data_IF_444275488440
#
_entry.id   IF_444275488440
#
_cell.length_a   1.000
_cell.length_b   1.000
_cell.length_c   1.000
_cell.angle_alpha   90.00
_cell.angle_beta   90.00
_cell.angle_gamma   90.00
#
_symmetry.space_group_name_H-M   'P 1'
#
loop_
_entity.id
_entity.type
_entity.pdbx_description
1 polymer ?
#
# COMPACT_ATOMS: atom_id res chain seq x y z
N UNK A 1 -2.39 -18.62 -24.81
CA UNK A 1 -3.68 -17.16 -25.00
C UNK A 1 -3.16 -16.51 -23.69
N UNK A 2 -3.06 -15.07 -23.83
CA UNK A 2 -2.47 -13.73 -22.92
C UNK A 2 -3.26 -13.28 -21.87
N UNK A 3 -3.22 -13.26 -20.72
CA UNK A 3 -3.73 -12.42 -19.52
C UNK A 3 -3.26 -11.48 -18.90
N UNK A 4 -3.64 -10.42 -18.45
CA UNK A 4 -3.40 -9.01 -17.57
C UNK A 4 -4.46 -9.32 -16.31
N UNK A 5 -3.06 -8.46 -15.22
CA UNK A 5 -3.99 -8.59 -14.14
C UNK A 5 -4.52 -6.99 -13.81
N UNK A 6 -5.59 -7.41 -13.66
CA UNK A 6 -7.10 -6.28 -13.71
C UNK A 6 -6.04 -5.07 -13.11
N UNK A 7 -6.55 -4.01 -13.44
CA UNK A 7 -5.84 -2.56 -13.46
C UNK A 7 -5.77 -2.25 -11.99
N UNK A 8 -6.70 -2.13 -11.15
CA UNK A 8 -6.60 -2.04 -9.80
C UNK A 8 -5.86 -3.13 -8.89
N UNK A 9 -5.27 -4.08 -9.34
CA UNK A 9 -4.42 -5.17 -8.46
C UNK A 9 -2.55 -4.60 -8.07
N UNK A 10 -2.24 -5.49 -7.09
CA UNK A 10 -1.05 -5.01 -7.50
C UNK A 10 -0.39 -6.23 -6.49
N UNK A 11 0.63 -6.85 -6.82
CA UNK A 11 1.05 -8.33 -6.83
C UNK A 11 2.31 -7.49 -5.05
N UNK A 12 1.88 -7.99 -4.07
CA UNK A 12 3.01 -7.65 -3.11
C UNK A 12 3.50 -8.73 -2.41
N UNK A 13 5.01 -8.73 -1.45
CA UNK A 13 5.29 -9.45 -0.61
C UNK A 13 6.03 -8.66 0.59
N UNK A 14 6.07 -9.22 1.49
CA UNK A 14 7.01 -9.05 2.52
C UNK A 14 8.26 -10.13 3.44
N UNK A 15 8.75 -10.28 3.83
CA UNK A 15 9.57 -10.93 4.66
C UNK A 15 9.46 -12.00 5.36
N UNK A 16 8.14 -12.17 6.02
CA UNK A 16 6.84 -13.09 6.74
C UNK A 16 5.86 -13.54 6.35
N UNK A 17 5.09 -12.63 5.00
CA UNK A 17 4.18 -12.55 4.43
C UNK A 17 4.64 -12.58 2.84
N UNK A 18 4.86 -13.43 2.07
CA UNK A 18 5.52 -13.10 0.96
C UNK A 18 5.21 -12.82 -0.34
N UNK A 19 3.64 -13.19 -0.29
CA UNK A 19 2.19 -13.48 -1.36
C UNK A 19 0.95 -12.36 -0.92
N UNK A 20 1.04 -11.07 -1.17
CA UNK A 20 -0.28 -10.79 -1.37
C UNK A 20 -0.73 -10.64 -2.53
N UNK A 21 -1.97 -10.12 -3.11
CA UNK A 21 -3.10 -9.29 -3.81
C UNK A 21 -3.44 -8.06 -3.13
N UNK A 22 -3.07 -7.03 -3.41
CA UNK A 22 -3.01 -6.02 -2.68
C UNK A 22 -4.45 -5.24 -4.04
N UNK A 23 -5.62 -4.97 -3.19
CA UNK A 23 -6.44 -3.68 -4.59
C UNK A 23 -6.30 -2.86 -3.90
N UNK A 24 -5.81 -1.51 -5.08
CA UNK A 24 -6.03 -0.27 -4.23
C UNK A 24 -7.47 0.25 -4.17
N UNK A 25 -7.53 0.96 -3.08
CA UNK A 25 -8.59 1.67 -2.66
C UNK A 25 -9.12 1.04 -1.75
N UNK A 26 -9.24 -0.06 -1.95
CA UNK A 26 -10.47 -1.15 -1.08
C UNK A 26 -10.14 -2.24 -0.49
N UNK A 27 -10.45 -3.01 0.54
CA UNK A 27 -10.61 -4.29 0.89
C UNK A 27 -8.85 -4.61 1.92
N UNK A 28 -9.27 -5.66 2.84
CA UNK A 28 -8.14 -5.81 2.84
C UNK A 28 -7.16 -6.98 1.86
N UNK A 29 -5.45 -6.79 1.90
CA UNK A 29 -5.01 -7.65 1.27
C UNK A 29 -5.03 -8.94 1.42
N UNK A 30 -5.12 -10.07 0.18
CA UNK A 30 -5.63 -11.30 0.30
C UNK A 30 -4.65 -11.77 -0.10
N UNK A 31 -3.92 -12.34 1.38
CA UNK A 31 -2.99 -13.43 0.91
C UNK A 31 -2.61 -15.04 0.41
N UNK A 32 -1.78 -14.87 -0.79
CA UNK A 32 -1.81 -16.07 -1.50
C UNK A 32 -0.78 -16.81 -1.16
N UNK A 33 -0.74 -17.89 -1.69
CA UNK A 33 0.13 -19.36 -1.81
C UNK A 33 0.98 -18.80 -2.75
N UNK A 34 2.62 -19.28 -2.75
CA UNK A 34 3.49 -19.32 -3.60
C UNK A 34 3.27 -19.59 -4.98
N UNK A 35 2.81 -20.49 -5.36
CA UNK A 35 1.97 -21.44 -6.46
C UNK A 35 0.77 -20.30 -7.53
N UNK A 36 0.06 -20.10 -6.45
CA UNK A 36 -0.81 -18.71 -6.76
C UNK A 36 0.14 -17.22 -7.33
N UNK A 37 0.76 -16.51 -6.35
CA UNK A 37 1.64 -15.86 -6.79
C UNK A 37 2.59 -16.10 -8.44
N UNK A 38 3.39 -17.56 -8.43
CA UNK A 38 3.38 -17.66 -9.52
C UNK A 38 2.64 -17.53 -11.36
N UNK A 39 1.47 -18.57 -10.72
CA UNK A 39 0.67 -17.72 -11.77
C UNK A 39 0.48 -16.61 -12.02
N UNK A 40 0.00 -15.69 -11.19
CA UNK A 40 -0.37 -13.99 -11.38
C UNK A 40 0.99 -13.56 -11.88
N UNK A 41 1.64 -13.75 -11.75
CA UNK A 41 3.10 -13.62 -12.77
C UNK A 41 3.29 -13.22 -14.37
N UNK A 42 2.83 -14.54 -14.40
CA UNK A 42 2.45 -15.14 -15.69
C UNK A 42 1.60 -13.92 -16.50
N UNK A 43 0.48 -13.10 -15.72
CA UNK A 43 -0.70 -12.64 -16.28
C UNK A 43 0.18 -11.45 -16.18
N UNK A 44 0.97 -11.24 -17.34
CA UNK A 44 1.32 -9.55 -17.80
C UNK A 44 0.94 -9.42 -18.96
N UNK A 45 -0.03 -9.71 -19.57
CA UNK A 45 -0.04 -9.29 -21.37
C UNK A 45 1.17 -9.99 -21.95
N UNK A 46 2.20 -10.40 -21.46
CA UNK A 46 3.43 -11.02 -22.33
C UNK A 46 3.44 -12.08 -22.62
N UNK A 47 3.45 -12.98 -21.36
CA UNK A 47 3.54 -14.44 -21.36
C UNK A 47 2.42 -15.23 -21.78
N UNK A 48 2.52 -16.08 -22.88
CA UNK A 48 1.63 -17.24 -23.28
C UNK A 48 1.40 -18.13 -22.30
N UNK A 49 0.31 -18.30 -22.00
CA UNK A 49 -0.54 -18.90 -20.88
C UNK A 49 -0.28 -20.60 -21.21
N UNK A 50 -0.64 -20.85 -22.40
CA UNK A 50 -0.63 -22.16 -22.80
C UNK A 50 0.60 -22.50 -23.66
N UNK A 51 1.36 -22.52 -23.16
CA UNK A 51 2.97 -22.29 -23.95
C UNK A 51 3.09 -23.71 -23.13
N UNK A 52 3.50 -24.91 -23.74
CA UNK A 52 3.83 -26.42 -23.02
C UNK A 52 4.61 -26.28 -21.89
N UNK A 53 5.54 -25.28 -21.75
CA UNK A 53 6.70 -25.05 -20.63
C UNK A 53 6.09 -24.42 -19.31
N UNK A 54 4.82 -23.71 -20.11
CA UNK A 54 4.09 -23.65 -18.33
C UNK A 54 2.98 -25.12 -17.66
N UNK A 55 3.37 -24.89 -16.52
CA UNK A 55 2.55 -26.42 -15.47
C UNK A 55 1.24 -26.20 -15.87
N UNK A 56 0.45 -27.52 -15.85
CA UNK A 56 -1.24 -27.28 -16.11
C UNK A 56 -1.71 -26.69 -14.69
N UNK A 57 -0.74 -26.96 -13.55
CA UNK A 57 -1.30 -26.74 -11.98
C UNK A 57 -1.40 -24.94 -12.07
N UNK A 58 -0.67 -24.29 -12.61
CA UNK A 58 -0.09 -22.68 -12.70
C UNK A 58 -1.66 -22.34 -13.74
N UNK A 59 -1.59 -23.09 -14.53
CA UNK A 59 -2.84 -23.17 -15.88
C UNK A 59 -3.93 -22.69 -15.45
N UNK A 60 -4.21 -23.81 -14.29
CA UNK A 60 -5.34 -23.88 -13.84
C UNK A 60 -5.69 -22.62 -12.46
N UNK A 61 -4.86 -22.56 -12.16
CA UNK A 61 -4.77 -21.37 -11.00
C UNK A 61 -4.90 -19.64 -12.02
N UNK A 62 -4.27 -19.85 -13.17
CA UNK A 62 -4.52 -18.60 -13.68
C UNK A 62 -6.56 -19.19 -14.15
N UNK A 63 -6.79 -19.77 -14.54
CA UNK A 63 -8.37 -20.04 -14.39
C UNK A 63 -8.85 -19.47 -13.35
N UNK A 64 -8.59 -20.00 -11.87
CA UNK A 64 -9.25 -19.66 -11.04
C UNK A 64 -8.83 -18.38 -10.95
N UNK A 65 -7.88 -17.54 -11.19
CA UNK A 65 -7.76 -16.19 -10.72
C UNK A 65 -8.62 -14.95 -11.96
N UNK A 66 -9.00 -15.86 -13.32
CA UNK A 66 -9.79 -15.22 -13.89
C UNK A 66 -11.27 -15.46 -12.90
N UNK A 67 -11.68 -16.62 -12.84
CA UNK A 67 -13.04 -16.60 -12.38
C UNK A 67 -13.19 -15.92 -10.68
N UNK A 68 -12.38 -15.26 -10.22
CA UNK A 68 -11.93 -14.35 -9.06
C UNK A 68 -12.50 -12.91 -9.39
N UNK A 69 -11.91 -12.49 -11.33
CA UNK A 69 -11.72 -11.32 -11.69
C UNK A 69 -10.48 -10.66 -11.38
N UNK A 70 -9.67 -11.53 -10.97
CA UNK A 70 -8.02 -10.87 -10.99
C UNK A 70 -7.58 -10.73 -11.93
N UNK A 71 -7.33 -11.67 -12.78
CA UNK A 71 -7.02 -11.23 -14.47
C UNK A 71 -8.40 -11.44 -15.18
N UNK A 72 -7.80 -10.92 -16.33
CA UNK A 72 -8.44 -10.95 -17.53
C UNK A 72 -7.54 -10.87 -18.97
N UNK A 73 -7.90 -11.85 -19.72
CA UNK A 73 -7.86 -12.31 -21.38
C UNK A 73 -7.22 -11.13 -21.97
N UNK A 74 -6.04 -11.23 -22.43
CA UNK A 74 -6.09 -10.15 -23.70
C UNK A 74 -4.98 -10.14 -24.68
N UNK A 75 -4.86 -8.85 -25.44
CA UNK A 75 -3.63 -9.20 -26.53
C UNK A 75 -2.33 -9.05 -26.19
N UNK A 76 -1.49 -10.12 -26.87
CA UNK A 76 -0.09 -10.16 -26.95
C UNK A 76 0.41 -9.04 -26.30
N UNK A 77 1.00 -8.59 -25.92
CA UNK A 77 1.39 -7.25 -25.31
C UNK A 77 1.01 -5.52 -25.00
N UNK A 78 -0.12 -5.97 -24.26
CA UNK A 78 -1.22 -5.44 -23.65
C UNK A 78 -0.78 -5.58 -22.03
N UNK A 79 1.06 -4.84 -21.73
CA UNK A 79 1.47 -4.88 -20.77
C UNK A 79 0.37 -4.77 -19.29
N UNK A 80 0.69 -5.36 -18.11
CA UNK A 80 0.70 -4.75 -17.01
C UNK A 80 1.29 -3.04 -16.47
N UNK A 81 0.76 -1.90 -15.85
CA UNK A 81 1.94 -1.49 -15.42
C UNK A 81 2.79 -1.65 -14.23
N UNK A 82 4.16 -0.86 -14.47
CA UNK A 82 5.68 -1.66 -13.70
C UNK A 82 4.75 -1.83 -12.11
N UNK A 83 4.52 -0.65 -11.37
CA UNK A 83 3.71 -0.66 -10.35
C UNK A 83 2.78 -2.22 -9.52
N UNK A 84 2.58 -2.60 -11.15
CA UNK A 84 1.61 -3.66 -10.57
C UNK A 84 1.99 -4.90 -10.27
N UNK A 85 3.59 -5.03 -11.13
CA UNK A 85 4.24 -6.22 -11.11
C UNK A 85 4.79 -6.47 -9.74
N UNK A 86 5.18 -7.42 -9.19
CA UNK A 86 5.27 -8.30 -7.96
C UNK A 86 6.92 -7.70 -7.44
N UNK A 87 6.48 -6.73 -5.94
CA UNK A 87 7.61 -6.28 -5.69
C UNK A 87 6.98 -6.75 -3.84
N UNK A 88 8.38 -7.31 -3.41
CA UNK A 88 8.82 -7.50 -1.95
C UNK A 88 9.48 -6.73 -1.27
N UNK A 89 9.00 -6.30 -0.30
CA UNK A 89 9.79 -5.43 0.62
C UNK A 89 10.33 -5.84 1.48
N UNK A 90 11.72 -5.12 1.94
CA UNK A 90 12.42 -6.02 2.92
C UNK A 90 12.39 -5.88 4.64
N UNK A 91 11.11 -5.54 4.56
CA UNK A 91 10.83 -5.39 5.87
C UNK A 91 9.37 -6.68 6.38
N UNK A 92 8.97 -6.88 7.61
CA UNK A 92 8.09 -7.26 8.09
C UNK A 92 6.58 -6.73 7.44
N UNK A 93 5.30 -7.60 7.53
CA UNK A 93 4.27 -7.02 6.76
C UNK A 93 3.88 -5.78 7.69
N UNK A 94 3.55 -4.70 7.73
CA UNK A 94 2.85 -3.33 8.22
C UNK A 94 2.01 -2.94 8.12
N UNK A 95 0.99 -3.23 8.38
CA UNK A 95 -0.75 -3.03 7.63
C UNK A 95 -0.93 -1.39 7.74
N UNK A 96 -0.84 -1.25 9.05
CA UNK A 96 -1.20 0.42 9.33
C UNK A 96 0.61 1.00 10.07
N UNK A 97 0.76 2.61 9.69
CA UNK A 97 1.37 3.18 10.44
C UNK A 97 0.86 4.05 11.19
N UNK A 98 1.23 4.21 12.63
CA UNK A 98 0.42 5.34 13.18
C UNK A 98 1.52 6.34 13.18
N UNK A 99 1.49 7.64 12.45
CA UNK A 99 2.30 8.59 12.35
C UNK A 99 1.86 9.58 13.43
N UNK A 100 2.49 10.58 14.48
CA UNK A 100 2.43 11.84 15.29
C UNK A 100 3.32 12.79 14.28
N UNK A 101 2.21 13.83 13.04
CA UNK A 101 3.46 14.52 12.78
C UNK A 101 3.30 15.83 13.04
N UNK A 102 3.09 15.92 14.51
CA UNK A 102 2.90 17.39 15.00
C UNK A 102 3.16 16.58 16.59
N UNK A 103 3.68 17.38 17.53
CA UNK A 103 3.59 17.66 18.82
C UNK A 103 2.72 18.52 19.43
N UNK A 104 2.30 19.56 18.59
CA UNK A 104 2.00 20.99 18.83
C UNK A 104 0.34 20.32 18.94
N UNK A 105 -1.03 20.97 19.67
CA UNK A 105 -1.92 20.95 19.78
C UNK A 105 -2.81 21.96 20.09
N UNK A 106 -3.77 22.22 19.83
CA UNK A 106 -5.06 23.29 20.54
C UNK A 106 -5.51 23.23 21.63
N UNK A 107 -5.47 21.59 22.47
CA UNK A 107 -6.14 21.22 23.63
C UNK A 107 -5.17 21.01 24.43
N UNK A 108 -5.39 21.16 26.09
CA UNK A 108 -4.52 20.06 27.18
C UNK A 108 -5.06 19.12 27.69
N UNK A 109 -5.46 18.27 27.01
CA UNK A 109 -6.25 17.18 27.46
C UNK A 109 -5.84 16.30 28.52
N UNK A 110 -6.25 15.89 29.60
CA UNK A 110 -5.82 15.65 30.93
C UNK A 110 -5.14 14.43 30.65
N UNK A 111 -5.76 13.20 29.86
CA UNK A 111 -5.38 12.03 29.59
C UNK A 111 -4.38 12.01 28.33
N UNK A 112 -4.24 13.26 27.90
CA UNK A 112 -3.37 12.99 26.45
C UNK A 112 -1.66 12.19 26.29
N UNK A 113 -1.84 11.43 25.91
CA UNK A 113 -0.91 10.19 26.08
C UNK A 113 0.60 10.67 25.01
N UNK A 114 0.49 11.80 24.45
CA UNK A 114 1.49 12.70 23.60
C UNK A 114 1.95 14.18 24.67
N UNK A 115 1.23 13.92 25.72
CA UNK A 115 2.17 15.31 26.72
C UNK A 115 1.84 16.84 25.95
N UNK A 116 0.88 16.86 24.74
CA UNK A 116 0.27 18.38 23.96
C UNK A 116 -0.07 19.46 25.25
N UNK A 117 0.49 20.21 24.71
CA UNK A 117 0.82 20.83 23.63
C UNK A 117 1.75 21.40 22.72
N UNK A 118 2.99 21.09 23.77
CA UNK A 118 4.04 21.98 23.47
C UNK A 118 5.19 21.34 22.92
N UNK A 119 4.87 20.25 22.21
CA UNK A 119 5.78 19.47 21.43
C UNK A 119 7.46 19.54 21.81
N UNK A 120 7.23 18.80 23.33
CA UNK A 120 8.23 18.34 24.04
C UNK A 120 9.30 17.75 23.22
N UNK A 121 8.75 16.85 22.24
CA UNK A 121 9.68 15.82 21.82
C UNK A 121 10.25 16.45 20.72
N UNK A 122 10.17 17.80 20.18
CA UNK A 122 10.19 18.94 18.93
C UNK A 122 9.25 18.31 17.77
N UNK A 123 9.74 19.20 16.58
CA UNK A 123 8.94 19.49 15.22
C UNK A 123 9.15 19.16 14.35
N UNK A 124 8.77 18.05 13.44
CA UNK A 124 9.81 17.79 12.30
C UNK A 124 9.67 18.73 11.26
N UNK A 125 10.55 18.83 10.28
CA UNK A 125 10.87 20.02 9.74
C UNK A 125 10.21 19.27 8.22
N UNK A 126 9.57 20.10 6.74
CA UNK A 126 8.78 19.77 6.26
C UNK A 126 9.54 18.92 5.03
N UNK A 127 11.14 19.06 5.22
CA UNK A 127 11.72 17.91 4.35
C UNK A 127 11.73 16.49 4.98
N UNK A 128 11.91 16.69 6.39
CA UNK A 128 11.89 15.47 7.23
C UNK A 128 10.76 14.68 7.30
N UNK A 129 9.61 15.25 7.30
CA UNK A 129 8.24 14.73 6.91
C UNK A 129 8.04 14.10 5.92
N UNK A 130 8.85 14.73 4.43
CA UNK A 130 9.00 14.41 3.47
C UNK A 130 9.72 12.98 3.04
N UNK A 131 10.96 13.04 3.65
CA UNK A 131 11.59 11.61 4.11
C UNK A 131 10.81 10.50 4.61
N UNK A 132 10.22 10.83 5.63
CA UNK A 132 9.54 9.88 6.54
C UNK A 132 8.37 9.43 5.27
N UNK A 133 7.50 9.95 4.76
CA UNK A 133 6.77 8.89 3.26
C UNK A 133 7.28 8.29 2.64
N UNK A 134 8.70 8.75 2.20
CA UNK A 134 9.76 7.57 1.69
C UNK A 134 9.97 6.40 2.26
N UNK A 135 9.93 6.73 3.48
CA UNK A 135 10.78 5.01 4.09
C UNK A 135 9.46 4.48 4.72
N UNK A 136 7.97 5.02 4.64
CA UNK A 136 6.62 4.46 4.24
C UNK A 136 6.58 3.50 2.95
N UNK A 137 6.89 4.49 2.00
CA UNK A 137 7.04 3.40 0.70
C UNK A 137 8.10 2.48 0.91
N UNK A 138 9.20 2.65 1.06
CA UNK A 138 10.23 1.70 1.05
C UNK A 138 9.67 0.14 2.09
N UNK A 139 8.94 0.48 3.23
CA UNK A 139 8.37 -0.46 4.27
C UNK A 139 6.84 -1.06 3.54
N UNK A 140 6.87 -0.18 2.71
CA UNK A 140 5.09 -1.18 2.45
C UNK A 140 4.15 -1.20 3.20
N UNK A 141 3.60 -0.09 3.60
CA UNK A 141 2.91 0.39 4.40
C UNK A 141 1.54 0.35 4.09
N UNK A 142 0.50 0.03 4.12
CA UNK A 142 -1.18 0.11 3.60
C UNK A 142 -1.67 1.38 3.76
N UNK A 143 -1.36 1.61 5.38
CA UNK A 143 -2.45 2.48 5.50
C UNK A 143 -1.39 3.28 6.90
N UNK A 144 -2.26 4.60 6.42
CA UNK A 144 -1.42 6.07 7.04
C UNK A 144 -2.41 6.62 7.94
N UNK A 145 -2.27 6.59 9.39
CA UNK A 145 -3.19 7.62 10.27
C UNK A 145 -2.37 8.38 10.76
N UNK A 146 -2.08 9.44 10.31
CA UNK A 146 -2.02 11.10 10.42
C UNK A 146 -2.41 11.55 11.72
N UNK A 147 -1.73 11.56 13.35
CA UNK A 147 -2.20 12.05 14.03
C UNK A 147 -1.17 13.13 14.86
N UNK A 148 -1.26 13.32 15.95
CA UNK A 148 0.18 13.64 16.98
C UNK A 148 -0.70 14.58 18.04
N UNK A 149 -0.34 15.99 18.46
CA UNK A 149 -0.76 16.84 19.09
C UNK A 149 -2.55 16.71 18.27
N UNK A 150 -2.66 17.57 17.58
CA UNK A 150 -3.62 18.05 16.33
C UNK A 150 -2.97 18.36 15.13
N UNK A 151 -3.46 17.44 14.34
CA UNK A 151 -2.41 17.17 12.82
C UNK A 151 -3.13 19.03 12.19
N UNK A 152 -4.22 19.49 12.36
CA UNK A 152 -4.91 20.46 11.73
C UNK A 152 -3.96 21.67 12.19
N UNK A 153 -3.13 21.94 13.55
CA UNK A 153 -2.57 23.05 13.68
C UNK A 153 -1.44 23.08 13.22
N UNK A 154 -1.08 22.25 11.95
CA UNK A 154 0.38 22.00 11.20
C UNK A 154 -0.09 22.72 9.46
N UNK A 155 0.74 23.36 9.59
CA UNK A 155 0.59 24.69 8.40
C UNK A 155 0.61 23.78 6.77
N UNK A 156 1.30 22.66 6.96
CA UNK A 156 1.25 21.80 5.27
C UNK A 156 0.50 21.04 5.52
N UNK A 157 -0.44 20.62 6.42
CA UNK A 157 -0.98 19.64 6.56
C UNK A 157 -1.89 18.60 4.94
N UNK A 158 -2.48 19.81 4.84
CA UNK A 158 -3.05 19.34 3.32
C UNK A 158 -2.07 18.60 2.43
N UNK A 159 -0.72 19.83 2.00
CA UNK A 159 0.36 18.71 1.09
C UNK A 159 0.61 17.38 1.54
N UNK A 160 0.91 17.46 3.22
CA UNK A 160 1.24 16.13 3.53
C UNK A 160 0.13 14.75 3.38
N UNK A 161 -1.05 15.21 3.52
CA UNK A 161 -2.15 14.16 3.50
C UNK A 161 -1.89 14.16 1.72
N UNK A 162 -2.23 14.95 1.09
CA UNK A 162 -2.13 14.67 -0.60
C UNK A 162 -0.52 13.89 -1.17
N UNK A 163 0.28 14.31 -0.48
CA UNK A 163 1.65 13.52 -0.88
C UNK A 163 1.39 11.59 -0.35
N UNK A 164 1.12 11.79 0.70
CA UNK A 164 0.99 9.93 1.46
C UNK A 164 -0.07 9.65 0.43
N UNK A 165 -1.18 10.87 -0.02
CA UNK A 165 -2.67 9.73 -0.52
C UNK A 165 -2.01 9.44 -2.06
N UNK A 166 -0.80 10.16 -2.50
CA UNK A 166 -0.41 9.87 -3.92
C UNK A 166 0.36 8.84 -4.35
N UNK A 167 0.55 8.33 -3.04
CA UNK A 167 1.95 6.98 -3.02
C UNK A 167 1.02 5.89 -3.03
N UNK A 168 1.10 4.97 -4.37
CA UNK A 168 1.09 3.67 -4.87
C UNK A 168 1.19 2.55 -4.05
N UNK A 169 -0.01 1.82 -3.29
CA UNK A 169 0.18 0.83 -2.50
C UNK A 169 -0.38 1.59 -1.02
N UNK A 170 -0.44 2.30 -0.79
CA UNK A 170 -1.46 3.47 0.33
C UNK A 170 -2.98 3.32 -0.06
N UNK A 171 -3.26 2.61 0.75
CA UNK A 171 -4.46 2.29 0.40
C UNK A 171 -5.37 3.01 1.14
N UNK A 172 -5.38 3.85 2.49
CA UNK A 172 -6.11 4.45 3.27
C UNK A 172 -5.14 5.43 3.95
N UNK A 173 -5.62 6.66 4.13
CA UNK A 173 -5.25 7.84 4.65
C UNK A 173 -6.05 8.52 5.43
N UNK A 174 -6.08 8.15 6.81
CA UNK A 174 -7.23 8.79 7.87
C UNK A 174 -6.19 9.77 8.74
N UNK A 175 -6.90 10.77 9.22
CA UNK A 175 -6.37 12.06 9.97
C UNK A 175 -7.21 11.47 11.32
N UNK A 176 -6.75 11.75 12.28
CA UNK A 176 -7.20 11.36 14.12
C UNK A 176 -7.16 12.93 14.41
N UNK A 177 -7.99 13.66 14.40
CA UNK A 177 -8.46 15.21 14.52
C UNK A 177 -9.15 15.59 16.04
N UNK A 178 -9.06 16.19 16.91
CA UNK A 178 -10.11 16.67 17.89
C UNK A 178 -11.12 17.74 16.99
N UNK A 179 -11.24 18.20 15.60
CA UNK A 179 -12.49 18.51 15.15
C UNK A 179 -12.54 20.11 15.27
N UNK A 180 -11.86 20.41 15.83
CA UNK A 180 -11.71 22.21 16.20
C UNK A 180 -11.40 23.06 15.33
N UNK A 181 -10.81 22.85 13.95
CA UNK A 181 -9.81 23.38 13.31
C UNK A 181 -10.68 23.24 11.79
#
# INVERSE_FOLDING_TARGET
MFYKLHEKLLLRGWQKLPNAVVEQGVGRPVFITAREMDALKLCNGMIDVDLPLVPQELRDLVKLAAERGWVAPCERGDAIRPEQAYKCYPSRYIRTAHWSITGHCNYRCKHCYMSAPDAKYGELSHEQVMSMVQQLIDCGVMEVSLTGGEPLVKKNIVSICRRVAAVEGIREVCLTTNGLL
#
